data_IF_533854155751
#
_entry.id   IF_533854155751
#
_cell.length_a   1.000
_cell.length_b   1.000
_cell.length_c   1.000
_cell.angle_alpha   90.00
_cell.angle_beta   90.00
_cell.angle_gamma   90.00
#
_symmetry.space_group_name_H-M   'P 1'
#
loop_
_entity.id
_entity.type
_entity.pdbx_description
1 polymer ?
#
# COMPACT_ATOMS: atom_id res chain seq x y z
N UNK A 1 -11.52 -17.82 -17.31
CA UNK A 1 -10.15 -16.56 -17.12
C UNK A 1 -9.28 -16.91 -15.89
N UNK A 2 -8.29 -17.32 -17.17
CA UNK A 2 -7.46 -17.47 -16.69
C UNK A 2 -6.10 -17.04 -15.26
N UNK A 3 -6.19 -17.64 -14.15
CA UNK A 3 -5.34 -16.69 -13.31
C UNK A 3 -3.85 -16.45 -13.77
N UNK A 4 -3.39 -15.16 -13.75
CA UNK A 4 -1.82 -14.64 -13.75
C UNK A 4 -1.36 -15.95 -12.75
N UNK A 5 0.38 -16.22 -13.74
CA UNK A 5 1.08 -16.74 -13.06
C UNK A 5 1.21 -15.89 -11.65
N UNK A 6 1.34 -16.58 -10.33
CA UNK A 6 1.51 -15.67 -9.29
C UNK A 6 2.64 -16.08 -9.12
N UNK A 7 3.78 -14.68 -8.81
CA UNK A 7 5.11 -14.45 -9.05
C UNK A 7 5.32 -16.02 -7.50
N UNK A 8 6.92 -16.37 -7.63
CA UNK A 8 7.17 -17.65 -6.51
C UNK A 8 7.23 -16.51 -5.61
N UNK A 9 6.89 -17.15 -4.37
CA UNK A 9 7.21 -16.58 -3.14
C UNK A 9 8.95 -16.15 -2.61
N UNK A 10 9.57 -17.09 -3.04
CA UNK A 10 11.20 -17.02 -2.95
C UNK A 10 11.62 -15.59 -3.66
N UNK A 11 11.07 -15.72 -4.84
CA UNK A 11 11.35 -14.40 -5.65
C UNK A 11 11.02 -13.04 -4.88
N UNK A 12 9.57 -13.34 -4.91
CA UNK A 12 8.78 -11.90 -3.60
C UNK A 12 9.93 -11.64 -2.59
N UNK A 13 10.29 -12.28 -1.57
CA UNK A 13 11.31 -12.41 -0.74
C UNK A 13 12.41 -11.87 -1.14
N UNK A 14 13.14 -12.19 -1.86
CA UNK A 14 14.32 -11.58 -2.64
C UNK A 14 14.40 -10.22 -3.35
N UNK A 15 13.30 -9.82 -3.73
CA UNK A 15 12.99 -9.11 -4.22
C UNK A 15 12.62 -7.74 -3.24
N UNK A 16 11.93 -8.22 -2.28
CA UNK A 16 12.01 -7.29 -1.29
C UNK A 16 12.95 -7.15 0.03
N UNK A 17 14.07 -8.00 0.10
CA UNK A 17 15.39 -7.84 0.81
C UNK A 17 16.03 -6.81 -0.03
N UNK A 18 15.85 -6.89 -1.40
CA UNK A 18 16.83 -6.06 -2.19
C UNK A 18 16.91 -4.64 -2.33
N UNK A 19 15.25 -4.56 -2.56
CA UNK A 19 14.22 -3.12 -2.29
C UNK A 19 14.75 -2.47 -0.65
N UNK A 20 14.86 -3.47 0.47
CA UNK A 20 15.17 -2.91 1.78
C UNK A 20 16.85 -2.32 1.55
N UNK A 21 17.13 -3.09 1.19
CA UNK A 21 18.87 -2.74 1.43
C UNK A 21 19.48 -1.50 0.34
N UNK A 22 18.53 -1.48 -0.69
CA UNK A 22 19.37 -0.32 -1.59
C UNK A 22 17.96 1.16 -1.05
N UNK A 23 17.24 0.70 0.04
CA UNK A 23 16.60 2.07 0.60
C UNK A 23 15.12 2.28 -0.31
N UNK A 24 14.56 1.91 -1.82
CA UNK A 24 14.20 2.39 -2.13
C UNK A 24 12.56 1.48 -1.60
N UNK A 25 12.58 0.78 -1.13
CA UNK A 25 11.64 0.29 0.27
C UNK A 25 11.15 1.79 1.08
N UNK A 26 12.00 2.47 1.56
CA UNK A 26 11.55 3.22 2.37
C UNK A 26 11.08 4.95 1.30
N UNK A 27 11.87 4.83 0.32
CA UNK A 27 11.67 5.74 -0.61
C UNK A 27 10.47 5.66 -1.54
N UNK A 28 9.75 4.64 -1.45
CA UNK A 28 8.48 4.32 -2.46
C UNK A 28 7.75 4.62 -1.25
N UNK A 29 7.78 4.21 -0.01
CA UNK A 29 6.80 3.88 1.06
C UNK A 29 6.69 5.88 1.97
N UNK A 30 7.66 6.78 1.53
CA UNK A 30 7.60 7.79 1.46
C UNK A 30 6.98 8.78 0.79
N UNK A 31 6.93 7.86 -0.81
CA UNK A 31 6.44 9.01 -1.93
C UNK A 31 4.79 8.47 -1.72
N UNK A 32 4.41 7.36 -1.57
CA UNK A 32 2.94 7.08 -1.24
C UNK A 32 2.33 7.88 0.14
N UNK A 33 2.99 7.85 0.88
CA UNK A 33 2.55 8.40 2.11
C UNK A 33 2.46 10.28 1.71
N UNK A 34 3.39 10.88 1.10
CA UNK A 34 3.54 11.92 1.14
C UNK A 34 1.86 12.65 -0.08
N UNK A 35 2.03 11.49 -1.13
CA UNK A 35 0.92 11.60 -2.39
C UNK A 35 -0.52 11.44 -1.28
N UNK A 36 -0.86 10.28 -0.66
CA UNK A 36 -1.53 10.36 0.58
C UNK A 36 -2.27 11.78 1.33
N UNK A 37 -1.42 12.45 1.90
CA UNK A 37 -1.39 13.36 2.81
C UNK A 37 -2.00 14.51 1.79
N UNK A 38 -1.10 14.52 0.48
CA UNK A 38 -1.59 16.16 0.21
C UNK A 38 -2.84 15.44 -0.92
N UNK A 39 -3.68 14.49 -0.67
CA UNK A 39 -4.88 14.14 -1.19
C UNK A 39 -6.28 14.16 -0.36
N UNK A 40 -5.66 14.62 1.42
CA UNK A 40 -5.98 14.28 2.83
C UNK A 40 -6.58 12.87 3.00
N UNK A 41 -6.05 11.81 2.14
CA UNK A 41 -6.58 10.64 2.51
C UNK A 41 -6.89 10.06 3.76
N UNK A 42 -5.21 10.56 4.60
CA UNK A 42 -5.43 10.23 6.40
C UNK A 42 -6.29 10.80 6.99
N UNK A 43 -6.53 11.80 6.75
CA UNK A 43 -7.85 12.33 7.50
C UNK A 43 -9.53 11.86 6.76
N UNK A 44 -10.05 11.40 5.78
CA UNK A 44 -10.98 10.69 5.44
C UNK A 44 -10.84 9.15 5.84
N UNK A 45 -9.95 9.04 5.74
CA UNK A 45 -9.34 7.28 6.91
C UNK A 45 -9.63 7.53 7.93
N UNK A 46 -9.23 8.76 9.21
CA UNK A 46 -9.59 8.63 10.45
C UNK A 46 -10.49 9.12 10.92
N UNK A 47 -11.10 10.22 10.23
CA UNK A 47 -12.80 10.37 10.19
C UNK A 47 -13.58 8.84 9.92
N UNK A 48 -13.60 8.05 8.83
CA UNK A 48 -14.62 6.46 8.74
C UNK A 48 -14.18 6.02 9.54
N UNK A 49 -12.93 6.03 10.00
CA UNK A 49 -12.45 4.73 11.55
C UNK A 49 -13.19 5.77 12.53
N UNK A 50 -13.41 6.66 13.12
CA UNK A 50 -14.40 7.20 14.28
C UNK A 50 -15.37 7.32 14.45
N UNK A 51 -16.36 7.77 13.03
CA UNK A 51 -17.63 6.86 12.41
C UNK A 51 -18.03 5.54 12.77
N UNK A 52 -17.06 4.78 11.88
CA UNK A 52 -17.21 3.26 12.96
C UNK A 52 -16.91 2.78 13.69
N UNK A 53 -15.84 3.16 14.44
CA UNK A 53 -15.90 3.10 15.93
C UNK A 53 -17.48 3.66 16.99
N UNK A 54 -17.73 4.44 16.32
CA UNK A 54 -18.81 5.35 17.32
C UNK A 54 -20.05 4.12 16.94
N UNK A 55 -20.20 3.90 15.91
CA UNK A 55 -21.00 2.39 15.61
C UNK A 55 -20.97 1.36 16.71
N UNK A 56 -19.70 1.11 17.01
CA UNK A 56 -19.57 -0.12 17.85
C UNK A 56 -19.92 0.04 19.46
N UNK A 57 -20.93 -0.77 19.91
CA UNK A 57 -21.41 -0.64 21.05
C UNK A 57 -20.06 -1.29 22.18
N UNK A 58 -19.07 -1.83 21.49
CA UNK A 58 -17.72 -1.71 22.53
C UNK A 58 -16.74 -1.71 21.52
N UNK A 59 -16.29 -0.68 21.68
CA UNK A 59 -15.00 -0.79 20.57
C UNK A 59 -13.68 -1.42 20.59
N UNK A 60 -13.79 -2.14 19.35
CA UNK A 60 -12.51 -3.32 19.68
C UNK A 60 -11.61 -2.80 18.16
N UNK A 61 -10.51 -2.59 18.32
CA UNK A 61 -9.47 -2.25 17.20
C UNK A 61 -9.28 -3.16 15.93
N UNK A 62 -9.35 -4.42 16.54
CA UNK A 62 -9.24 -5.33 15.49
C UNK A 62 -10.39 -5.61 14.51
N UNK A 63 -11.67 -5.47 14.88
CA UNK A 63 -12.85 -5.78 13.91
C UNK A 63 -12.90 -4.39 13.40
N UNK A 64 -12.54 -2.88 13.66
CA UNK A 64 -12.39 -1.91 13.21
C UNK A 64 -11.71 -1.88 12.20
N UNK A 65 -10.47 -2.56 11.81
CA UNK A 65 -8.96 -2.31 11.22
C UNK A 65 -10.48 -3.76 10.01
N UNK A 66 -10.51 -4.79 9.94
CA UNK A 66 -10.88 -5.22 9.50
C UNK A 66 -12.22 -4.86 8.61
N UNK A 67 -12.81 -4.19 9.43
CA UNK A 67 -13.75 -3.43 8.85
C UNK A 67 -13.50 -1.92 7.19
N UNK A 68 -12.53 -1.31 8.21
CA UNK A 68 -11.83 -0.37 7.57
C UNK A 68 -11.12 -0.07 6.53
N UNK A 69 -9.88 -1.36 6.37
CA UNK A 69 -9.16 -1.57 5.77
C UNK A 69 -9.47 -1.81 4.14
N UNK A 70 -10.29 -2.30 3.87
CA UNK A 70 -10.93 -2.59 2.56
C UNK A 70 -11.46 -0.96 1.88
N UNK A 71 -12.26 -0.53 2.79
CA UNK A 71 -12.31 1.47 2.16
C UNK A 71 -11.37 1.99 2.38
N UNK A 72 -10.03 1.85 3.29
CA UNK A 72 -8.87 2.45 2.83
C UNK A 72 -8.61 2.40 1.64
N UNK A 73 -8.47 1.34 1.05
CA UNK A 73 -7.45 0.80 -0.14
C UNK A 73 -8.43 1.26 -1.20
N UNK A 74 -10.04 1.38 -1.40
CA UNK A 74 -10.78 2.10 -2.16
C UNK A 74 -10.50 3.32 -2.45
N UNK A 75 -10.70 4.60 -1.22
CA UNK A 75 -10.12 5.97 -1.08
C UNK A 75 -8.91 5.69 -1.67
N UNK A 76 -7.95 5.52 -1.97
CA UNK A 76 -6.67 5.52 -2.83
C UNK A 76 -6.83 6.19 -4.38
N UNK A 77 -7.02 7.38 -4.64
CA UNK A 77 -6.97 7.67 -5.78
C UNK A 77 -5.92 6.65 -7.12
N UNK A 78 -6.89 6.86 -8.09
CA UNK A 78 -6.39 5.55 -9.21
C UNK A 78 -5.26 6.41 -10.01
N UNK A 79 -4.50 7.96 -9.83
CA UNK A 79 -3.63 8.62 -10.09
C UNK A 79 -2.26 8.09 -9.53
N UNK A 80 -2.59 8.04 -7.80
CA UNK A 80 -1.95 7.88 -6.75
C UNK A 80 -1.40 6.39 -6.88
N UNK A 81 -2.17 5.90 -7.18
CA UNK A 81 -2.01 4.28 -7.40
C UNK A 81 -1.22 3.93 -8.23
N UNK A 82 -1.02 4.50 -9.83
CA UNK A 82 -0.50 4.31 -10.69
C UNK A 82 0.74 5.07 -10.60
N UNK A 83 0.90 6.19 -10.33
CA UNK A 83 2.21 6.75 -10.08
C UNK A 83 3.37 6.04 -9.21
N UNK A 84 2.89 5.14 -8.04
CA UNK A 84 3.50 4.72 -6.90
C UNK A 84 3.97 3.07 -7.56
N UNK A 85 2.78 2.42 -8.19
CA UNK A 85 3.18 1.39 -9.04
C UNK A 85 4.24 1.71 -10.14
N UNK A 86 4.06 2.57 -10.94
CA UNK A 86 5.27 3.05 -11.77
C UNK A 86 7.12 2.87 -11.28
N UNK A 87 6.97 3.92 -10.26
CA UNK A 87 7.90 3.90 -9.58
C UNK A 87 8.50 2.22 -9.06
N UNK A 88 7.68 1.21 -8.62
CA UNK A 88 8.01 0.25 -8.27
C UNK A 88 8.09 -0.67 -9.08
N UNK A 89 8.19 -0.58 -10.20
CA UNK A 89 7.78 -1.39 -12.21
C UNK A 89 9.02 -0.67 -12.53
N UNK A 90 9.68 0.81 -12.39
CA UNK A 90 11.53 1.29 -12.56
C UNK A 90 12.31 0.74 -11.50
N UNK A 91 12.00 0.75 -10.65
CA UNK A 91 12.75 0.16 -9.32
C UNK A 91 13.16 -1.35 -9.60
N UNK A 92 12.35 -2.12 -9.95
CA UNK A 92 11.69 -4.15 -10.33
C UNK A 92 12.94 -3.89 -11.63
N UNK A 93 12.53 -2.99 -12.84
CA UNK A 93 13.32 -3.04 -13.65
C UNK A 93 14.93 -2.99 -13.88
N UNK A 94 15.18 -1.95 -12.90
CA UNK A 94 16.71 -1.61 -12.62
C UNK A 94 17.49 -2.72 -11.84
N UNK A 95 16.92 -3.75 -10.72
CA UNK A 95 17.52 -4.39 -10.28
C UNK A 95 17.38 -5.93 -11.51
N UNK A 96 16.43 -5.76 -12.03
CA UNK A 96 16.66 -7.26 -12.69
C UNK A 96 17.87 -6.76 -14.15
N UNK A 97 17.83 -5.66 -14.58
CA UNK A 97 19.49 -5.32 -15.71
C UNK A 97 20.73 -5.40 -15.04
N UNK A 98 20.63 -5.73 -13.59
CA UNK A 98 22.10 -5.68 -12.83
C UNK A 98 22.25 -7.25 -12.30
N UNK A 99 21.17 -7.55 -12.68
CA UNK A 99 21.10 -9.27 -12.10
C UNK A 99 21.85 -10.16 -13.32
#
# INVERSE_FOLDING_TARGET
MASAPQPDPQVMDQVRRRLLETGDWDRISQLLRAKLEEVGWDDDLKDLAKEKARAQETPNLRDLLVEVNPQAQKMIPGSIRRAVLQEIEAVLDREVEKA
#
